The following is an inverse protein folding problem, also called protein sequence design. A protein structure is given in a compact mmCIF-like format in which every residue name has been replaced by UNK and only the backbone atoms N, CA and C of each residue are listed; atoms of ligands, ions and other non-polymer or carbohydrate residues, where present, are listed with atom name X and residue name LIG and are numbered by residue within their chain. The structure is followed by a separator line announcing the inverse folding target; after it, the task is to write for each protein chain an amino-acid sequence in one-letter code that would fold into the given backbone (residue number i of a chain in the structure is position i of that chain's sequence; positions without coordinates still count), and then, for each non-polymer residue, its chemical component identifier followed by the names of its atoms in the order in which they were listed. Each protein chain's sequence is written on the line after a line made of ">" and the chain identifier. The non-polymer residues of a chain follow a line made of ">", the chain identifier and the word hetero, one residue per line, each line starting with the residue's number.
data_IF_651844975507
#
_entry.id   IF_651844975507
#
_cell.length_a   1.000
_cell.length_b   1.000
_cell.length_c   1.000
_cell.angle_alpha   90.00
_cell.angle_beta   90.00
_cell.angle_gamma   90.00
#
_symmetry.space_group_name_H-M   'P 1'
#
loop_
_entity.id
_entity.type
_entity.pdbx_description
1 polymer ?
#
# COMPACT_ATOMS: atom_id res chain seq x y z
N UNK A 1 -7.59 7.86 -14.02
CA UNK A 1 -7.93 8.78 -12.65
C UNK A 1 -6.45 9.37 -12.25
N UNK A 2 -6.99 10.90 -10.82
CA UNK A 2 -6.21 11.16 -10.44
C UNK A 2 -6.39 11.51 -9.07
N UNK A 3 -5.79 11.44 -8.25
CA UNK A 3 -6.06 11.78 -6.44
C UNK A 3 -5.00 12.92 -6.31
N UNK A 4 -4.57 13.32 -4.80
CA UNK A 4 -3.74 13.75 -4.38
C UNK A 4 -3.43 13.60 -3.21
N UNK A 5 -2.48 12.84 -2.63
CA UNK A 5 -1.78 12.47 -1.37
C UNK A 5 -0.66 13.55 -0.61
N UNK A 6 -1.78 13.40 0.33
CA UNK A 6 -1.07 13.97 1.80
C UNK A 6 -0.60 13.69 3.14
N UNK A 7 0.60 13.93 3.68
CA UNK A 7 1.01 13.19 5.02
C UNK A 7 0.13 13.90 5.85
N UNK A 8 -1.54 13.74 5.80
CA UNK A 8 -2.16 14.38 7.10
C UNK A 8 -3.18 13.11 7.24
N UNK A 9 -4.00 12.97 8.63
CA UNK A 9 -4.73 11.47 8.51
C UNK A 9 -5.99 11.90 7.56
N UNK A 10 -6.44 12.90 7.73
CA UNK A 10 -7.88 13.35 6.92
C UNK A 10 -7.54 12.96 5.43
N UNK A 11 -6.49 13.99 4.57
CA UNK A 11 -6.38 13.88 3.59
C UNK A 11 -5.76 12.80 2.99
N UNK A 12 -5.10 12.13 3.90
CA UNK A 12 -4.16 10.35 3.92
C UNK A 12 -5.25 9.50 3.24
N UNK A 13 -6.25 9.14 4.37
CA UNK A 13 -7.49 8.32 4.30
C UNK A 13 -8.08 8.65 3.03
N UNK A 14 -8.45 9.65 2.89
CA UNK A 14 -9.73 10.36 1.64
C UNK A 14 -8.97 9.51 0.38
N UNK A 15 -7.71 9.79 -0.09
CA UNK A 15 -6.98 9.64 -1.10
C UNK A 15 -6.81 7.73 -1.76
N UNK A 16 -6.41 7.41 0.20
CA UNK A 16 -6.72 5.78 -0.15
C UNK A 16 -8.41 5.44 -0.38
N UNK A 17 -9.35 5.90 0.08
CA UNK A 17 -10.53 5.91 -0.61
C UNK A 17 -10.72 6.53 -1.93
N UNK A 18 -10.30 7.34 -2.47
CA UNK A 18 -10.41 7.38 -3.88
C UNK A 18 -9.39 6.62 -5.06
N UNK A 19 -8.69 5.83 -4.31
CA UNK A 19 -7.93 5.48 -5.26
C UNK A 19 -8.54 3.68 -5.00
N UNK A 20 -9.29 3.10 -3.87
CA UNK A 20 -10.35 1.87 -4.17
C UNK A 20 -11.04 2.01 -4.80
N UNK A 21 -11.59 3.46 -4.85
CA UNK A 21 -13.21 3.79 -5.85
C UNK A 21 -12.92 3.86 -7.39
N UNK A 22 -11.72 4.55 -7.51
CA UNK A 22 -11.42 3.70 -8.97
C UNK A 22 -10.47 2.66 -9.42
N UNK A 23 -10.30 1.40 -8.53
CA UNK A 23 -10.57 0.22 -8.91
C UNK A 23 -11.53 -0.18 -9.84
N UNK A 24 -12.10 -0.13 -9.21
CA UNK A 24 -13.64 -0.56 -10.00
C UNK A 24 -13.53 0.16 -11.61
N UNK A 25 -13.73 1.16 -12.07
CA UNK A 25 -13.59 1.90 -12.94
C UNK A 25 -12.55 2.94 -13.97
N UNK A 26 -11.24 2.23 -13.38
CA UNK A 26 -10.41 2.97 -14.23
C UNK A 26 -8.87 2.10 -14.54
N UNK A 27 -8.59 2.33 -15.90
CA UNK A 27 -7.31 1.62 -16.39
C UNK A 27 -6.08 1.65 -16.02
N UNK A 28 -5.56 2.96 -15.05
CA UNK A 28 -4.80 3.94 -14.44
C UNK A 28 -5.38 4.71 -13.66
N UNK A 29 -4.40 4.70 -12.13
CA UNK A 29 -4.22 5.22 -11.27
C UNK A 29 -3.36 6.58 -11.15
N UNK A 30 -3.61 7.87 -10.85
CA UNK A 30 -2.04 8.91 -10.88
C UNK A 30 -2.24 9.25 -9.05
N UNK A 31 -1.62 8.98 -8.77
CA UNK A 31 -1.54 9.63 -7.30
C UNK A 31 -0.54 10.84 -7.30
N UNK A 32 -0.72 12.07 -6.89
CA UNK A 32 0.16 13.37 -6.77
C UNK A 32 0.50 13.38 -5.52
N UNK A 33 1.93 13.88 -4.90
CA UNK A 33 2.31 13.99 -3.65
C UNK A 33 2.71 15.61 -3.56
N UNK A 34 2.44 15.99 -2.80
CA UNK A 34 1.79 17.02 -1.91
C UNK A 34 2.05 17.28 -0.85
N UNK A 35 3.67 17.78 -0.39
CA UNK A 35 4.06 17.81 1.12
C UNK A 35 3.03 18.95 1.81
N UNK A 36 2.96 18.78 2.77
CA UNK A 36 1.70 19.53 3.38
C UNK A 36 1.73 20.81 3.29
N UNK A 37 3.15 21.60 3.81
CA UNK A 37 3.37 23.18 3.32
C UNK A 37 3.36 23.86 1.81
N UNK A 38 3.92 22.61 0.85
CA UNK A 38 3.96 22.97 -0.12
C UNK A 38 3.04 23.42 -1.21
N UNK A 39 2.90 23.96 -1.90
CA UNK A 39 1.98 24.14 -3.11
C UNK A 39 2.13 23.84 -4.19
N UNK A 40 2.86 23.02 -4.29
CA UNK A 40 3.39 22.47 -5.89
C UNK A 40 3.77 20.62 -5.37
N UNK A 41 3.04 20.32 -6.80
CA UNK A 41 3.25 18.69 -6.26
C UNK A 41 5.26 18.16 -6.88
N UNK A 42 5.12 17.53 -5.72
CA UNK A 42 6.90 16.58 -5.64
C UNK A 42 7.20 15.90 -6.67
N UNK A 43 6.30 14.59 -6.40
CA UNK A 43 6.24 13.74 -7.17
C UNK A 43 5.04 13.01 -7.75
N UNK A 44 5.12 12.13 -8.53
CA UNK A 44 3.53 11.33 -9.09
C UNK A 44 4.05 9.37 -8.98
N UNK A 45 2.74 9.14 -8.82
CA UNK A 45 2.81 7.87 -9.07
C UNK A 45 1.81 7.00 -9.73
N UNK A 46 2.14 6.05 -10.42
CA UNK A 46 1.40 5.59 -11.47
C UNK A 46 0.86 3.79 -10.95
N UNK A 47 -0.48 3.78 -10.44
CA UNK A 47 -0.66 2.31 -10.40
C UNK A 47 -1.88 1.70 -11.22
N UNK A 48 -1.39 0.62 -11.65
CA UNK A 48 -1.70 -0.23 -12.59
C UNK A 48 -3.52 -0.51 -12.17
N UNK A 49 -4.36 -0.88 -12.99
CA UNK A 49 -5.49 -1.98 -12.21
C UNK A 49 -5.44 -3.25 -13.12
N UNK A 50 -5.77 -4.41 -12.73
CA UNK A 50 -6.20 -4.22 -10.98
C UNK A 50 -4.91 -4.69 -9.87
N UNK A 51 -5.85 -4.47 -9.09
CA UNK A 51 -3.96 -4.35 -7.97
C UNK A 51 -3.76 -3.37 -7.38
N UNK A 52 -3.76 -2.30 -7.84
CA UNK A 52 -2.80 -1.06 -7.59
C UNK A 52 -1.38 -1.49 -7.37
N UNK A 53 -0.94 -2.10 -8.31
CA UNK A 53 0.50 -2.36 -8.61
C UNK A 53 0.99 -1.09 -8.92
N UNK A 54 2.46 -0.79 -8.12
CA UNK A 54 2.88 0.76 -8.88
C UNK A 54 3.54 -0.10 -10.21
N UNK A 55 3.61 0.58 -10.86
CA UNK A 55 4.15 0.44 -12.42
C UNK A 55 4.97 1.64 -12.85
N UNK A 56 5.33 2.24 -12.53
CA UNK A 56 6.10 4.05 -12.78
C UNK A 56 5.71 5.28 -11.75
N UNK A 57 6.59 6.13 -11.55
CA UNK A 57 7.14 6.75 -10.91
C UNK A 57 7.46 8.01 -11.37
N UNK A 58 7.10 9.35 -10.98
CA UNK A 58 7.63 10.68 -11.86
C UNK A 58 8.27 11.54 -10.61
N UNK A 59 9.49 12.00 -11.29
CA UNK A 59 9.92 13.07 -10.01
C UNK A 59 10.07 14.45 -11.14
N UNK A 60 9.69 15.52 -10.74
CA UNK A 60 9.94 16.63 -11.67
C UNK A 60 8.76 16.10 -13.09
N UNK A 61 9.59 16.47 -14.48
CA UNK A 61 9.65 16.62 -15.32
C UNK A 61 9.96 14.98 -16.15
N UNK A 62 10.49 13.88 -15.28
CA UNK A 62 10.89 12.90 -15.46
C UNK A 62 9.84 11.76 -15.28
N UNK A 63 9.69 11.05 -15.49
CA UNK A 63 9.11 9.64 -15.84
C UNK A 63 9.64 8.45 -15.34
N UNK A 64 9.82 7.33 -14.58
CA UNK A 64 10.71 6.35 -14.18
C UNK A 64 9.60 5.12 -14.70
N UNK A 65 9.56 3.98 -15.68
CA UNK A 65 8.75 3.49 -16.04
C UNK A 65 9.50 2.11 -15.18
N UNK A 66 8.78 1.33 -13.97
CA UNK A 66 9.19 0.08 -13.52
C UNK A 66 9.57 -1.11 -14.41
N UNK A 67 10.77 -1.35 -14.19
CA UNK A 67 11.05 -2.86 -14.36
C UNK A 67 10.45 -4.25 -14.13
N UNK A 68 10.16 -4.26 -12.69
CA UNK A 68 9.19 -5.42 -12.09
C UNK A 68 8.51 -4.68 -10.88
N UNK A 69 7.53 -5.16 -10.50
CA UNK A 69 6.98 -5.19 -9.19
C UNK A 69 7.20 -6.02 -8.83
N UNK A 70 7.93 -5.96 -7.39
CA UNK A 70 8.37 -6.89 -6.38
C UNK A 70 9.47 -6.23 -5.83
N UNK A 71 8.77 -6.02 -4.50
CA UNK A 71 9.64 -5.92 -3.15
C UNK A 71 11.16 -6.64 -3.17
N UNK A 72 12.09 -5.83 -2.60
CA UNK A 72 13.70 -6.20 -2.47
C UNK A 72 13.62 -6.14 -0.99
N UNK A 73 14.72 -7.10 -0.37
CA UNK A 73 14.89 -6.51 0.97
C UNK A 73 13.99 -7.15 2.18
N UNK A 74 14.55 -6.61 3.19
CA UNK A 74 13.81 -6.13 4.58
C UNK A 74 12.82 -4.73 4.41
N UNK A 75 11.54 -5.22 4.69
CA UNK A 75 11.19 -3.66 4.82
C UNK A 75 11.68 -3.00 5.83
N UNK A 76 12.27 -1.79 6.02
CA UNK A 76 12.25 -0.31 7.12
C UNK A 76 11.20 -0.38 7.78
N UNK A 77 11.91 0.04 8.99
CA UNK A 77 10.99 0.69 10.20
C UNK A 77 10.98 2.24 9.77
N UNK A 78 9.52 2.68 9.82
CA UNK A 78 9.26 4.36 9.31
C UNK A 78 8.71 4.96 10.34
N UNK A 79 9.03 6.29 10.48
CA UNK A 79 8.46 7.62 10.79
C UNK A 79 7.60 8.38 9.28
N UNK A 80 6.53 9.50 9.94
CA UNK A 80 6.04 10.05 9.06
C UNK A 80 7.82 11.14 8.21
N UNK A 81 8.39 11.34 8.60
CA UNK A 81 9.91 11.75 8.02
C UNK A 81 10.51 10.82 7.11
N UNK A 82 10.54 9.52 7.56
CA UNK A 82 10.57 8.62 6.83
C UNK A 82 9.60 8.47 4.93
N UNK A 83 8.33 8.24 5.42
CA UNK A 83 7.26 8.58 4.46
C UNK A 83 7.37 9.85 3.52
N UNK A 84 7.78 11.14 4.13
CA UNK A 84 7.47 12.00 3.05
C UNK A 84 9.11 12.37 2.23
N UNK A 85 10.15 11.79 2.94
CA UNK A 85 11.42 11.31 2.30
C UNK A 85 11.26 9.88 1.06
N UNK A 86 10.70 8.93 1.14
CA UNK A 86 10.53 8.11 0.35
C UNK A 86 9.27 8.54 -1.18
N UNK A 87 8.75 9.12 -0.63
CA UNK A 87 7.66 9.79 -1.61
C UNK A 87 7.85 11.02 -2.13
N UNK A 88 9.03 11.51 -1.21
CA UNK A 88 9.71 12.98 -2.80
C UNK A 88 10.72 12.31 -3.21
N UNK A 89 11.70 11.04 -3.17
CA UNK A 89 12.50 10.85 -3.96
C UNK A 89 12.13 9.59 -4.55
N UNK A 90 11.18 8.78 -4.70
CA UNK A 90 10.66 7.78 -5.34
C UNK A 90 11.79 7.03 -5.22
N UNK A 91 11.87 5.82 -6.47
CA UNK A 91 12.95 4.96 -6.85
C UNK A 91 14.69 5.98 -7.00
N UNK A 92 15.00 7.16 -6.95
CA UNK A 92 15.93 8.01 -6.86
C UNK A 92 16.85 7.85 -8.32
N UNK A 93 15.36 7.97 -9.57
CA UNK A 93 15.83 7.75 -10.44
C UNK A 93 16.03 6.26 -11.33
N UNK A 94 15.70 5.35 -10.46
CA UNK A 94 15.89 3.98 -10.83
C UNK A 94 14.29 3.05 -11.27
N UNK A 95 14.90 2.37 -12.39
CA UNK A 95 13.36 1.90 -12.48
C UNK A 95 13.70 0.56 -12.03
N UNK A 96 14.26 0.16 -11.15
CA UNK A 96 13.99 -1.39 -10.10
C UNK A 96 13.76 -0.88 -9.15
N UNK A 97 12.97 -1.61 -8.55
CA UNK A 97 12.33 -1.68 -7.05
C UNK A 97 13.42 -1.95 -5.79
N UNK A 98 13.18 -0.97 -5.05
CA UNK A 98 14.52 -0.34 -4.03
C UNK A 98 13.89 -0.19 -2.71
N UNK A 99 14.25 -0.09 -1.73
CA UNK A 99 13.65 0.35 -0.63
C UNK A 99 13.03 1.19 -0.38
N UNK A 100 13.24 2.48 -1.02
CA UNK A 100 12.12 3.37 -0.80
C UNK A 100 10.98 3.48 -1.27
N UNK A 101 11.02 2.54 -2.89
CA UNK A 101 10.04 2.53 -3.55
C UNK A 101 9.02 1.17 -2.69
N UNK A 102 9.45 0.43 -1.99
CA UNK A 102 8.93 -0.26 -1.46
C UNK A 102 8.14 0.40 -0.20
N UNK A 103 8.65 1.60 0.40
CA UNK A 103 8.20 2.40 1.46
C UNK A 103 6.56 3.19 0.83
N UNK A 104 7.16 3.45 -0.65
CA UNK A 104 5.74 4.18 -1.09
C UNK A 104 4.93 2.82 -1.35
N UNK A 105 5.33 2.01 -1.70
CA UNK A 105 4.25 0.67 -2.20
C UNK A 105 3.46 0.86 -0.42
N UNK A 106 4.06 0.64 0.50
CA UNK A 106 3.46 0.52 1.38
C UNK A 106 2.72 1.26 2.17
N UNK A 107 2.83 2.44 1.84
CA UNK A 107 2.02 3.72 1.86
C UNK A 107 0.96 3.66 1.03
N UNK A 108 1.12 3.66 0.10
CA UNK A 108 -0.22 3.75 -1.23
C UNK A 108 -0.62 2.44 -1.50
N UNK A 109 0.10 1.49 -2.26
CA UNK A 109 -0.74 -0.06 -2.85
C UNK A 109 -1.32 -0.71 -1.69
N UNK A 110 0.04 -1.27 -0.70
CA UNK A 110 -0.59 -1.99 0.56
C UNK A 110 -1.67 -1.18 1.17
N UNK A 111 -1.45 -0.33 1.85
CA UNK A 111 -2.40 0.56 2.41
C UNK A 111 -3.96 0.81 1.95
N UNK A 112 -4.02 0.56 0.26
CA UNK A 112 -5.81 0.46 -0.21
C UNK A 112 -5.80 -0.81 0.08
N UNK A 113 -4.91 -1.84 -0.05
CA UNK A 113 -5.51 -3.18 -0.11
C UNK A 113 -5.60 -3.74 1.26
N UNK A 114 -5.08 -2.81 2.49
CA UNK A 114 -5.41 -3.98 3.78
C UNK A 114 -6.07 -2.81 4.46
N UNK A 115 -6.66 -2.68 5.44
CA UNK A 115 -7.07 -1.93 6.78
C UNK A 115 -5.83 -1.75 7.86
N UNK A 116 -5.36 -2.92 8.43
CA UNK A 116 -4.44 -2.76 9.12
C UNK A 116 -2.90 -2.21 8.63
N UNK A 117 -2.87 -1.95 7.61
CA UNK A 117 -1.49 -1.64 6.85
C UNK A 117 -1.71 0.05 6.61
N UNK A 118 -3.05 0.10 6.15
CA UNK A 118 -3.60 1.61 6.41
C UNK A 118 -3.18 2.29 7.78
N UNK A 119 -4.06 1.65 8.89
CA UNK A 119 -4.26 2.09 10.03
C UNK A 119 -2.22 2.30 10.67
N UNK A 120 -1.63 1.35 10.34
CA UNK A 120 0.25 1.31 10.50
C UNK A 120 0.94 2.34 9.86
N UNK A 121 -0.17 2.75 8.43
CA UNK A 121 0.57 4.30 7.97
C UNK A 121 0.19 5.55 8.56
N UNK A 122 -1.14 5.54 9.43
CA UNK A 122 -1.95 6.72 10.12
C UNK A 122 -1.35 6.70 11.13
N UNK A 123 -0.60 5.44 11.76
CA UNK A 123 0.75 5.71 13.21
C UNK A 123 1.81 6.42 12.68
N UNK A 124 2.34 6.17 11.50
CA UNK A 124 3.44 6.88 11.09
C UNK A 124 3.91 7.69 10.69
N UNK A 125 2.61 8.68 10.11
CA UNK A 125 2.28 9.51 9.73
C UNK A 125 2.05 10.52 10.94
N UNK A 126 1.10 9.91 12.15
CA UNK A 126 1.12 10.77 13.40
C UNK A 126 2.76 10.72 14.73
N UNK A 127 3.48 10.25 13.61
CA UNK A 127 5.14 10.45 14.09
C UNK A 127 5.16 9.38 14.79
N UNK A 128 4.52 8.17 14.90
CA UNK A 128 4.81 7.19 15.78
C UNK A 128 5.60 5.94 14.69
N UNK A 129 6.65 5.49 15.39
CA UNK A 129 7.23 3.68 14.76
C UNK A 129 6.90 3.04 14.49
N UNK A 130 7.00 2.68 13.07
CA UNK A 130 6.07 1.47 12.66
C UNK A 130 6.98 0.90 12.18
N UNK A 131 7.74 -0.55 12.61
CA UNK A 131 7.78 -1.94 11.44
C UNK A 131 7.08 -2.38 10.68
N UNK A 132 7.44 -1.85 9.67
CA UNK A 132 7.29 -2.45 8.12
C UNK A 132 6.79 -3.86 8.17
N UNK A 133 8.19 -4.63 8.68
CA UNK A 133 8.69 -5.96 8.37
C UNK A 133 7.08 -6.90 8.97
N UNK A 134 6.55 -6.15 10.43
CA UNK A 134 5.76 -7.32 10.71
C UNK A 134 4.65 -7.20 9.62
N UNK A 135 4.26 -6.36 9.18
CA UNK A 135 3.18 -6.68 8.00
C UNK A 135 3.42 -7.10 6.79
N UNK A 136 4.95 -7.86 6.59
CA UNK A 136 5.12 -8.44 5.39
C UNK A 136 4.53 -9.55 5.25
N UNK A 137 3.62 -10.30 6.53
CA UNK A 137 3.02 -11.41 5.83
C UNK A 137 1.62 -10.90 5.40
N UNK A 138 1.29 -10.18 5.60
CA UNK A 138 -0.28 -9.23 5.12
C UNK A 138 -0.32 -9.41 3.60
N UNK A 139 1.11 -8.59 3.65
CA UNK A 139 1.37 -8.16 1.86
C UNK A 139 1.76 -9.28 1.06
N UNK A 140 2.21 -10.71 1.80
CA UNK A 140 2.44 -11.74 0.78
C UNK A 140 1.48 -12.47 0.54
N UNK A 141 0.37 -12.56 1.45
CA UNK A 141 -0.94 -13.12 0.97
C UNK A 141 -2.29 -12.52 0.58
N UNK A 142 -2.04 -11.50 0.03
CA UNK A 142 -3.05 -10.47 -0.36
C UNK A 142 -3.83 -11.03 -1.00
N UNK A 143 -3.20 -11.82 -2.45
CA UNK A 143 -3.94 -12.03 -3.22
C UNK A 143 -4.83 -13.45 -2.80
N UNK A 144 -4.21 -14.17 -2.26
CA UNK A 144 -5.13 -15.75 -1.52
C UNK A 144 -6.41 -14.96 -0.71
N UNK A 145 -6.19 -14.13 0.19
CA UNK A 145 -6.93 -13.47 1.18
C UNK A 145 -8.25 -12.79 0.25
N UNK A 146 -7.91 -12.26 -1.02
CA UNK A 146 -8.61 -11.36 -1.61
C UNK A 146 -9.42 -12.31 -2.62
N UNK A 147 -9.18 -13.54 -3.23
CA UNK A 147 -9.29 -14.54 -3.66
C UNK A 147 -10.66 -15.61 -3.11
N UNK A 148 -9.89 -15.84 -1.97
CA UNK A 148 -10.87 -16.65 -0.69
C UNK A 148 -12.10 -15.13 -0.24
N UNK A 149 -12.03 -14.19 0.00
CA UNK A 149 -12.85 -12.80 0.08
C UNK A 149 -13.88 -13.28 -0.57
N UNK A 150 -13.56 -13.23 -2.00
CA UNK A 150 -14.56 -13.18 -3.47
C UNK A 150 -15.48 -14.18 -3.47
N UNK A 151 -14.72 -15.37 -2.79
CA UNK A 151 -15.65 -16.63 -3.41
C UNK A 151 -16.77 -16.98 -1.87
N UNK A 152 -16.43 -15.77 -0.96
CA UNK A 152 -17.44 -16.23 0.28
C UNK A 152 -18.13 -15.21 0.06
N UNK A 153 -18.15 -13.55 -0.70
CA UNK A 153 -18.78 -13.00 -0.54
C UNK A 153 -19.52 -12.03 -1.59
N UNK A 154 -20.65 -12.16 -2.17
CA UNK A 154 -21.30 -11.27 -3.64
C UNK A 154 -21.76 -9.92 -3.20
N UNK A 155 -21.62 -9.30 -2.10
CA UNK A 155 -22.33 -8.02 -1.73
C UNK A 155 -21.75 -7.08 -0.97
N UNK A 156 -20.47 -7.37 -0.43
CA UNK A 156 -19.51 -6.86 0.67
C UNK A 156 -18.27 -6.02 -0.43
N UNK A 157 -17.89 -4.91 -0.18
CA UNK A 157 -17.02 -4.03 -0.39
C UNK A 157 -15.72 -5.43 -0.28
N UNK A 158 -15.47 -5.58 -1.45
CA UNK A 158 -13.93 -6.32 -1.08
C UNK A 158 -12.63 -5.95 -0.59
N UNK A 159 -12.44 -4.38 -1.15
CA UNK A 159 -11.20 -3.91 -0.25
C UNK A 159 -11.72 -2.55 0.50
N UNK A 160 -10.60 -1.90 1.54
CA UNK A 160 -9.86 -2.96 2.15
C UNK A 160 -10.22 -4.45 2.98
N UNK A 161 -9.01 -5.13 2.69
CA UNK A 161 -8.83 -6.42 3.41
C UNK A 161 -8.77 -6.20 5.20
N UNK A 162 -9.89 -6.61 5.56
CA UNK A 162 -9.89 -6.10 6.88
C UNK A 162 -8.86 -7.35 7.69
N UNK A 163 -8.77 -7.19 8.71
CA UNK A 163 -7.54 -8.50 9.92
C UNK A 163 -8.24 -9.35 9.60
N UNK A 164 -9.57 -9.52 10.35
CA UNK A 164 -11.13 -10.81 9.82
C UNK A 164 -10.38 -11.59 8.55
N UNK A 165 -10.63 -10.69 7.71
CA UNK A 165 -10.19 -11.59 6.05
C UNK A 165 -9.05 -12.81 6.66
N UNK A 166 -7.77 -11.90 6.60
CA UNK A 166 -6.80 -13.02 6.69
C UNK A 166 -6.69 -13.86 8.01
N UNK A 167 -7.19 -13.87 9.29
CA UNK A 167 -7.47 -14.44 10.00
C UNK A 167 -8.57 -15.47 9.04
N UNK A 168 -9.94 -15.85 8.61
CA UNK A 168 -10.33 -16.23 8.37
C UNK A 168 -10.02 -17.20 6.74
N UNK A 169 -9.04 -16.28 6.15
CA UNK A 169 -8.15 -17.38 4.79
C UNK A 169 -6.99 -18.19 5.65
N UNK A 170 -6.34 -17.81 7.01
CA UNK A 170 -5.20 -18.96 7.14
C UNK A 170 -6.21 -19.88 8.31
N UNK A 171 -7.31 -19.83 8.72
CA UNK A 171 -8.39 -21.11 9.21
C UNK A 171 -8.94 -21.59 8.09
N UNK A 172 -9.06 -21.43 6.62
CA UNK A 172 -9.57 -22.37 5.93
C UNK A 172 -8.64 -23.47 5.69
N UNK A 173 -9.84 -24.45 5.39
CA UNK A 173 -9.02 -25.63 4.20
C UNK A 173 -7.97 -25.24 3.07
N UNK A 174 -8.56 -24.17 2.63
CA UNK A 174 -7.72 -23.80 1.49
C UNK A 174 -6.40 -23.01 1.89
N UNK A 175 -5.88 -22.77 3.02
CA UNK A 175 -5.16 -22.73 3.38
C UNK A 175 -4.06 -23.60 3.97
N UNK A 176 -2.67 -23.91 2.96
CA UNK A 176 -1.81 -24.75 3.08
C UNK A 176 -0.16 -24.46 4.10
N UNK A 177 -0.38 -23.28 4.10
CA UNK A 177 1.35 -22.68 4.79
C UNK A 177 1.52 -23.19 5.74
N UNK A 178 1.99 -22.65 6.72
CA UNK A 178 2.17 -22.49 8.59
C UNK A 178 1.08 -21.90 9.27
N UNK A 179 0.50 -23.05 9.27
CA UNK A 179 -0.68 -22.98 10.65
C UNK A 179 0.00 -21.51 12.15
N UNK A 180 1.40 -21.88 12.55
CA UNK A 180 1.88 -20.89 13.20
C UNK A 180 1.67 -19.28 13.20
N UNK A 181 1.45 -19.10 11.48
CA UNK A 181 0.99 -17.89 11.35
C UNK A 181 -0.35 -17.24 11.56
N UNK A 182 -1.06 -17.81 12.25
CA UNK A 182 -2.19 -17.11 12.66
C UNK A 182 -1.91 -16.47 13.91
N UNK A 183 -1.07 -16.48 14.07
CA UNK A 183 -0.69 -15.81 16.06
C UNK A 183 -0.49 -14.45 15.32
N UNK A 184 0.99 -14.60 14.30
CA UNK A 184 1.52 -13.68 14.18
C UNK A 184 0.37 -12.53 13.29
N UNK A 185 -0.37 -12.81 12.46
CA UNK A 185 -1.41 -11.64 11.95
C UNK A 185 -2.62 -11.36 12.88
N UNK A 186 -3.18 -12.31 14.00
CA UNK A 186 -3.83 -11.58 15.34
C UNK A 186 -2.93 -10.99 16.12
N UNK A 187 -1.66 -10.88 16.40
CA UNK A 187 -1.08 -10.09 16.77
C UNK A 187 -0.35 -8.27 16.23
N UNK A 188 -1.11 -8.03 15.01
CA UNK A 188 -0.82 -6.80 14.43
C UNK A 188 -2.22 -5.82 14.95
N UNK A 189 -3.49 -6.91 15.19
CA UNK A 189 -4.67 -5.93 15.40
C UNK A 189 -4.26 -6.00 17.09
#
# INVERSE_FOLDING_TARGET
>A
MRTTLKLEAESYAKALKDIRDANANAQSIEVSYVPGEAHEEVSRYFLKYPNFELNAYALKDRKYDLSKYQHTGKFPSVTSVDLAAALSKGGEGKTAMNERLSVVVCLICEAARSEPIEQAMQAAIAYEYVDLERYRVLMNMYDHTLTFKREKRTADALLPLQLQDYIDYVKSTKYTGDKGIEKTISDLG
#
